data_IF_169579985851
#
_entry.id   IF_169579985851
#
_cell.length_a   1.000
_cell.length_b   1.000
_cell.length_c   1.000
_cell.angle_alpha   90.00
_cell.angle_beta   90.00
_cell.angle_gamma   90.00
#
_symmetry.space_group_name_H-M   'P 1'
#
loop_
_entity.id
_entity.type
_entity.pdbx_description
1 polymer ?
#
# COMPACT_ATOMS: atom_id res chain seq x y z
N UNK A 1 5.78 -4.35 21.32
CA UNK A 1 4.48 -3.99 21.82
C UNK A 1 3.32 -5.29 21.99
N UNK A 2 2.77 -5.07 22.71
CA UNK A 2 1.62 -6.31 23.41
C UNK A 2 0.69 -5.80 21.97
N UNK A 3 0.05 -7.33 21.06
CA UNK A 3 -0.81 -7.14 20.31
C UNK A 3 -2.22 -7.41 20.79
N UNK A 4 -2.77 -6.47 20.10
CA UNK A 4 -4.07 -5.97 20.81
C UNK A 4 -4.92 -7.50 20.38
N UNK A 5 -6.27 -7.71 21.08
CA UNK A 5 -7.23 -8.96 20.76
C UNK A 5 -8.37 -8.32 20.02
N UNK A 6 -8.32 -8.53 18.94
CA UNK A 6 -9.40 -7.92 17.83
C UNK A 6 -10.32 -8.61 17.29
N UNK A 7 -10.28 -9.50 17.88
CA UNK A 7 -11.59 -10.29 18.45
C UNK A 7 -12.61 -10.08 19.85
N UNK A 8 -11.53 -9.55 20.52
CA UNK A 8 -12.77 -9.10 21.87
C UNK A 8 -13.59 -7.61 21.57
N UNK A 9 -14.69 -7.79 22.09
CA UNK A 9 -15.49 -6.78 21.74
C UNK A 9 -15.10 -5.62 22.15
N UNK A 10 -15.33 -5.09 23.32
CA UNK A 10 -14.35 -4.30 23.76
C UNK A 10 -13.12 -3.17 22.88
N UNK A 11 -12.50 -4.25 22.83
CA UNK A 11 -11.50 -3.58 21.44
C UNK A 11 -11.67 -3.12 20.71
N UNK A 12 -12.98 -4.34 19.99
CA UNK A 12 -13.11 -3.84 18.59
C UNK A 12 -14.07 -2.68 18.25
N UNK A 13 -14.56 -2.91 19.14
CA UNK A 13 -15.47 -1.44 19.14
C UNK A 13 -14.74 -0.12 19.84
N UNK A 14 -13.82 -0.44 20.47
CA UNK A 14 -12.71 1.00 20.75
C UNK A 14 -12.14 1.28 19.32
N UNK A 15 -11.41 0.15 18.97
CA UNK A 15 -10.89 0.52 17.40
C UNK A 15 -11.45 1.11 16.77
N UNK A 16 -12.68 0.39 16.14
CA UNK A 16 -14.22 1.72 15.37
C UNK A 16 -14.44 2.44 15.94
N UNK A 17 -14.87 2.86 17.29
CA UNK A 17 -15.22 4.44 17.41
C UNK A 17 -13.76 5.30 17.46
N UNK A 18 -12.16 4.97 17.69
CA UNK A 18 -11.55 5.71 16.85
C UNK A 18 -11.57 5.97 15.68
N UNK A 19 -11.33 4.98 14.43
CA UNK A 19 -11.99 5.24 13.53
C UNK A 19 -13.35 6.22 12.82
N UNK A 20 -14.08 5.97 13.96
CA UNK A 20 -15.01 6.95 13.23
C UNK A 20 -15.02 8.57 13.72
N UNK A 21 -14.08 8.25 14.91
CA UNK A 21 -13.84 10.20 15.52
C UNK A 21 -13.03 10.45 14.21
N UNK A 22 -12.12 9.98 14.00
CA UNK A 22 -10.82 10.74 12.76
C UNK A 22 -11.72 11.09 11.49
N UNK A 23 -12.39 10.12 10.62
CA UNK A 23 -13.12 10.34 9.46
C UNK A 23 -14.30 11.25 10.03
N UNK A 24 -15.11 11.06 10.98
CA UNK A 24 -16.43 11.68 10.72
C UNK A 24 -16.30 13.68 11.65
N UNK A 25 -15.19 13.40 12.87
CA UNK A 25 -15.15 14.51 13.46
C UNK A 25 -14.00 14.92 12.89
N UNK A 26 -12.76 14.82 12.28
CA UNK A 26 -11.67 15.63 11.78
C UNK A 26 -11.63 15.74 10.37
N UNK A 27 -12.84 14.77 9.64
CA UNK A 27 -12.82 14.70 7.90
C UNK A 27 -11.67 13.89 7.41
N UNK A 28 -10.54 13.33 7.82
CA UNK A 28 -9.91 12.53 7.34
C UNK A 28 -10.18 11.80 5.77
N UNK A 29 -9.45 11.91 4.71
CA UNK A 29 -9.52 10.95 3.71
C UNK A 29 -9.18 9.73 3.31
N UNK A 30 -8.88 9.16 4.50
CA UNK A 30 -8.73 7.63 4.30
C UNK A 30 -7.55 7.13 5.29
N UNK A 31 -7.41 5.68 5.78
CA UNK A 31 -6.79 5.30 6.68
C UNK A 31 -5.54 4.50 5.91
N UNK A 32 -4.66 4.50 6.46
CA UNK A 32 -2.95 3.88 6.26
C UNK A 32 -2.65 2.65 7.38
N UNK A 33 -3.31 1.77 6.96
CA UNK A 33 -3.74 0.67 8.50
C UNK A 33 -2.11 -0.22 8.58
N UNK A 34 -1.49 -0.05 9.93
CA UNK A 34 -0.35 -0.74 10.30
C UNK A 34 -0.33 -2.00 10.37
N UNK A 35 0.94 -3.13 9.78
CA UNK A 35 0.97 -4.51 9.89
C UNK A 35 -0.46 -5.26 9.69
N UNK A 36 -1.40 -4.64 8.45
CA UNK A 36 -2.83 -5.12 8.23
C UNK A 36 -2.91 -6.73 8.70
N UNK A 37 -1.89 -7.14 7.73
CA UNK A 37 -1.89 -8.83 7.42
C UNK A 37 -2.17 -9.11 8.93
N UNK A 38 -1.60 -8.36 9.94
CA UNK A 38 -1.39 -9.11 11.35
C UNK A 38 -3.18 -9.44 11.92
N UNK A 39 -4.12 -8.59 11.59
CA UNK A 39 -5.03 -8.40 12.08
C UNK A 39 -6.32 -9.30 11.54
N UNK A 40 -7.36 -9.82 12.01
CA UNK A 40 -8.39 -10.98 11.48
C UNK A 40 -9.13 -10.24 10.22
N UNK A 41 -9.96 -11.00 9.45
CA UNK A 41 -10.40 -10.41 8.75
C UNK A 41 -11.75 -10.27 8.57
N UNK A 42 -12.20 -10.40 10.17
CA UNK A 42 -13.52 -9.80 10.55
C UNK A 42 -13.95 -8.67 10.56
N UNK A 43 -12.74 -8.17 11.75
CA UNK A 43 -11.89 -6.48 12.47
C UNK A 43 -12.23 -6.05 10.65
N UNK A 44 -11.43 -6.45 9.26
CA UNK A 44 -11.23 -5.42 8.94
C UNK A 44 -12.84 -5.20 7.93
N UNK A 45 -13.45 -6.41 7.74
CA UNK A 45 -15.01 -6.33 7.34
C UNK A 45 -15.57 -5.20 7.93
N UNK A 46 -16.00 -4.92 9.27
CA UNK A 46 -16.55 -4.41 10.37
C UNK A 46 -15.94 -2.99 10.02
N UNK A 47 -14.77 -2.47 10.10
CA UNK A 47 -14.19 -1.44 9.94
C UNK A 47 -14.43 -0.67 8.29
N UNK A 48 -14.16 -1.62 7.58
CA UNK A 48 -14.56 -1.11 6.28
C UNK A 48 -15.77 -0.50 6.12
N UNK A 49 -16.79 -1.28 6.92
CA UNK A 49 -18.56 -1.00 6.86
C UNK A 49 -18.31 0.25 7.60
N UNK A 50 -18.10 0.25 8.61
CA UNK A 50 -17.91 1.51 9.42
C UNK A 50 -17.40 2.95 8.91
N UNK A 51 -16.40 2.81 8.20
CA UNK A 51 -15.73 4.01 7.61
C UNK A 51 -16.48 4.46 5.96
N UNK A 52 -16.44 3.33 5.44
CA UNK A 52 -17.10 3.25 4.19
C UNK A 52 -19.02 4.28 4.52
N UNK A 53 -19.01 3.57 5.70
CA UNK A 53 -20.73 4.09 5.72
C UNK A 53 -20.78 6.25 5.87
N UNK A 54 -19.38 6.15 6.68
CA UNK A 54 -19.43 7.71 7.30
C UNK A 54 -19.06 8.34 5.80
N UNK A 55 -17.79 7.78 5.12
CA UNK A 55 -17.50 8.44 4.09
C UNK A 55 -16.74 7.33 2.62
N UNK A 56 -17.84 7.37 2.05
CA UNK A 56 -17.85 6.43 1.06
C UNK A 56 -16.50 6.51 0.01
N UNK A 57 -15.97 7.41 0.17
CA UNK A 57 -14.71 8.06 -0.64
C UNK A 57 -13.65 7.66 0.37
N UNK A 58 -13.64 7.42 1.17
CA UNK A 58 -12.21 6.90 2.42
C UNK A 58 -11.69 5.82 1.65
N UNK A 59 -10.21 6.55 1.44
CA UNK A 59 -9.28 5.39 0.87
C UNK A 59 -8.52 4.68 2.38
N UNK A 60 -8.92 3.14 2.04
CA UNK A 60 -8.86 2.20 2.73
C UNK A 60 -7.28 1.45 2.50
N UNK A 61 -6.23 1.85 2.67
CA UNK A 61 -4.72 1.67 2.53
C UNK A 61 -4.00 0.26 3.41
N UNK A 62 -3.99 -0.67 3.01
CA UNK A 62 -3.60 -1.68 4.17
C UNK A 62 -1.72 -1.39 3.65
N UNK A 63 -1.26 -1.47 4.64
CA UNK A 63 0.01 -2.36 4.77
C UNK A 63 0.46 -3.79 4.86
N UNK A 64 0.52 -4.77 3.87
CA UNK A 64 0.99 -6.06 3.21
C UNK A 64 2.28 -5.72 2.08
N UNK A 65 3.09 -6.35 2.21
CA UNK A 65 4.64 -6.55 1.72
C UNK A 65 4.57 -7.52 0.65
N UNK A 66 2.96 -8.59 0.73
CA UNK A 66 3.26 -9.98 0.37
C UNK A 66 2.22 -9.60 -0.90
N UNK A 67 1.38 -11.11 -0.96
CA UNK A 67 0.63 -11.05 -1.76
C UNK A 67 -0.85 -10.83 -0.88
N UNK A 68 -1.92 -10.16 -1.20
CA UNK A 68 -2.54 -9.32 -0.81
C UNK A 68 -3.71 -9.70 -1.37
N UNK A 69 -4.12 -10.65 -2.24
CA UNK A 69 -5.06 -10.52 -2.41
C UNK A 69 -6.60 -11.09 -1.86
N UNK A 70 -6.36 -11.41 -1.03
CA UNK A 70 -7.05 -11.97 0.09
C UNK A 70 -7.99 -10.99 1.14
N UNK A 71 -7.33 -9.68 1.09
CA UNK A 71 -7.67 -8.35 1.72
C UNK A 71 -8.56 -7.45 0.25
N UNK A 72 -8.10 -7.77 -0.64
CA UNK A 72 -8.57 -7.21 -2.46
C UNK A 72 -9.52 -7.72 -2.91
N UNK A 73 -10.12 -8.08 -2.16
CA UNK A 73 -11.92 -8.64 -2.44
C UNK A 73 -13.11 -7.56 -3.02
N UNK A 74 -12.57 -6.61 -2.13
CA UNK A 74 -13.62 -5.43 -1.91
C UNK A 74 -14.47 -5.44 -0.70
N UNK A 75 -14.06 -6.50 0.30
CA UNK A 75 -14.79 -6.48 1.36
C UNK A 75 -14.38 -6.04 2.30
N UNK A 76 -12.58 -5.60 1.73
CA UNK A 76 -11.70 -5.26 3.25
C UNK A 76 -11.48 -3.97 2.82
N UNK A 77 -10.12 -3.86 1.80
CA UNK A 77 -9.18 -2.62 1.64
C UNK A 77 -9.63 -2.28 0.15
N UNK A 78 -9.02 -0.95 0.05
CA UNK A 78 -9.03 -0.70 -1.68
C UNK A 78 -7.81 -0.79 -1.82
N UNK A 79 -6.65 -0.66 -1.33
CA UNK A 79 -5.50 -1.16 -2.00
C UNK A 79 -4.28 -1.66 -0.76
N UNK A 80 -3.43 -1.84 -1.18
CA UNK A 80 -2.00 -2.24 -0.09
C UNK A 80 -0.86 -1.25 -0.38
N UNK A 81 0.02 -0.96 0.79
CA UNK A 81 1.11 -0.61 0.06
C UNK A 81 2.20 -1.54 -0.96
N UNK A 82 2.14 -1.40 -2.25
CA UNK A 82 2.44 -2.42 -3.81
C UNK A 82 4.11 -2.53 -3.35
N UNK A 83 4.65 -2.91 -2.62
CA UNK A 83 5.92 -3.69 -2.39
C UNK A 83 6.74 -5.12 -3.32
N UNK A 84 5.82 -5.27 -4.42
CA UNK A 84 6.00 -5.91 -5.08
C UNK A 84 6.28 -5.87 -6.41
N UNK A 85 5.94 -4.05 -6.56
CA UNK A 85 6.14 -3.43 -7.74
C UNK A 85 7.30 -2.55 -6.98
N UNK A 86 7.60 -2.05 -5.78
CA UNK A 86 8.69 -1.33 -5.18
C UNK A 86 9.69 -2.45 -5.79
N UNK A 87 9.77 -3.55 -5.24
CA UNK A 87 10.69 -4.78 -5.64
C UNK A 87 11.58 -4.62 -7.24
N UNK A 88 10.13 -4.70 -8.20
CA UNK A 88 10.64 -4.76 -9.44
C UNK A 88 10.83 -3.71 -9.91
N UNK A 89 10.81 -2.47 -9.50
CA UNK A 89 11.22 -1.31 -10.00
C UNK A 89 13.17 -0.99 -9.75
N UNK A 90 13.28 -1.47 -8.11
CA UNK A 90 14.68 -1.81 -7.41
C UNK A 90 15.63 -2.46 -8.32
N UNK A 91 14.91 -3.86 -8.52
CA UNK A 91 15.68 -5.31 -9.31
C UNK A 91 16.02 -4.41 -10.58
N UNK A 92 15.12 -3.51 -11.93
CA UNK A 92 15.66 -3.11 -12.55
C UNK A 92 16.32 -1.72 -12.93
N UNK A 93 15.97 -0.88 -12.14
CA UNK A 93 16.12 0.21 -12.57
C UNK A 93 17.56 0.59 -11.38
N UNK A 94 17.58 0.05 -10.17
CA UNK A 94 18.84 0.00 -9.01
C UNK A 94 19.99 -0.74 -9.11
N UNK A 95 19.47 -2.06 -8.74
CA UNK A 95 20.00 -2.77 -8.55
C UNK A 95 21.14 -3.90 -9.85
N UNK A 96 19.63 -3.48 -11.26
CA UNK A 96 20.75 -4.10 -12.55
C UNK A 96 20.11 -5.61 -12.30
N UNK A 97 19.69 -6.28 -11.44
CA UNK A 97 19.39 -7.92 -11.31
C UNK A 97 18.17 -8.12 -12.65
N UNK A 98 17.17 -7.35 -13.22
CA UNK A 98 16.42 -7.82 -13.87
C UNK A 98 16.73 -6.96 -15.42
N UNK A 99 16.43 -7.33 -16.62
CA UNK A 99 16.94 -6.58 -17.84
C UNK A 99 15.81 -6.22 -18.13
N UNK A 100 15.37 -5.40 -19.55
CA UNK A 100 13.74 -4.93 -19.50
C UNK A 100 13.12 -6.10 -20.07
N UNK A 101 13.45 -7.57 -20.23
CA UNK A 101 11.87 -8.04 -20.86
C UNK A 101 12.17 -8.50 -19.37
N UNK A 102 13.04 -9.07 -18.55
CA UNK A 102 12.77 -9.66 -16.94
C UNK A 102 11.54 -8.60 -16.46
N UNK A 103 11.79 -7.02 -15.95
CA UNK A 103 11.22 -6.09 -15.93
C UNK A 103 9.63 -6.25 -16.62
N UNK A 104 9.49 -6.22 -17.65
CA UNK A 104 8.18 -6.06 -18.52
C UNK A 104 7.17 -7.66 -17.99
N UNK A 105 8.38 -8.91 -17.43
CA UNK A 105 7.70 -9.98 -17.36
C UNK A 105 7.08 -10.19 -15.98
N UNK A 106 7.61 -9.21 -14.83
CA UNK A 106 7.32 -9.19 -13.42
C UNK A 106 6.06 -8.09 -13.50
N UNK A 107 6.16 -6.88 -14.31
CA UNK A 107 5.19 -6.54 -14.24
C UNK A 107 3.82 -6.91 -14.48
N UNK A 108 4.07 -7.65 -16.00
CA UNK A 108 2.97 -8.61 -16.38
C UNK A 108 2.19 -9.82 -15.43
N UNK A 109 3.31 -9.99 -14.95
CA UNK A 109 2.81 -10.93 -13.83
C UNK A 109 1.92 -10.23 -12.64
N UNK A 110 2.42 -9.32 -12.23
CA UNK A 110 2.06 -8.51 -11.11
C UNK A 110 0.13 -7.59 -11.48
N UNK A 111 -0.09 -7.32 -12.58
CA UNK A 111 -0.91 -7.13 -13.30
C UNK A 111 -2.48 -8.24 -13.31
N UNK A 112 -1.28 -9.04 -14.09
CA UNK A 112 -2.44 -10.72 -14.28
C UNK A 112 -2.84 -10.78 -12.76
N UNK A 113 -2.21 -10.71 -11.53
CA UNK A 113 -2.34 -11.28 -10.25
C UNK A 113 -3.84 -10.47 -9.33
N UNK A 114 -3.78 -9.18 -10.08
CA UNK A 114 -5.28 -8.24 -9.22
C UNK A 114 -6.27 -7.90 -10.60
N UNK A 115 -6.86 -7.41 -10.02
CA UNK A 115 -8.19 -7.12 -10.73
C UNK A 115 -7.80 -5.77 -11.16
N UNK A 116 -8.39 -5.22 -12.56
CA UNK A 116 -8.48 -3.63 -12.92
C UNK A 116 -8.78 -2.46 -12.14
N UNK A 117 -9.54 -2.54 -11.13
CA UNK A 117 -10.04 -1.16 -10.55
C UNK A 117 -8.61 -1.40 -9.19
N UNK A 118 -8.21 -2.36 -8.50
CA UNK A 118 -7.82 -2.64 -7.79
C UNK A 118 -6.03 -2.11 -8.05
N UNK A 119 -5.84 -2.73 -9.26
CA UNK A 119 -4.46 -2.05 -10.09
C UNK A 119 -4.59 -0.35 -10.17
N UNK A 120 -5.32 0.41 -10.39
CA UNK A 120 -6.09 1.55 -10.83
C UNK A 120 -5.93 2.26 -9.73
N UNK A 121 -6.41 1.71 -8.20
CA UNK A 121 -6.51 2.33 -7.17
C UNK A 121 -4.92 1.84 -6.24
N UNK A 122 -4.09 1.12 -6.71
CA UNK A 122 -2.55 0.48 -6.46
C UNK A 122 -1.92 1.48 -5.25
N UNK A 123 -1.66 1.57 -3.83
CA UNK A 123 -0.74 2.16 -3.78
C UNK A 123 0.70 2.07 -4.13
N UNK A 124 1.71 2.47 -5.41
CA UNK A 124 2.72 2.21 -5.68
C UNK A 124 3.65 3.40 -4.85
N UNK A 125 4.76 2.87 -4.46
CA UNK A 125 5.86 3.48 -3.75
C UNK A 125 7.58 3.20 -4.50
N UNK A 126 8.13 4.32 -3.76
CA UNK A 126 9.64 3.45 -4.38
C UNK A 126 10.40 3.12 -2.71
N UNK A 127 9.70 3.51 -2.06
CA UNK A 127 10.39 3.89 -0.39
C UNK A 127 9.37 4.02 0.81
N UNK A 128 9.57 4.03 1.87
CA UNK A 128 8.89 5.04 3.20
C UNK A 128 10.19 5.06 4.31
N UNK A 129 9.36 4.83 5.44
CA UNK A 129 10.41 5.24 6.84
C UNK A 129 11.02 3.58 7.06
N UNK A 130 10.08 2.52 6.20
CA UNK A 130 10.46 1.18 7.09
C UNK A 130 12.09 0.67 6.03
N UNK A 131 12.13 1.99 4.99
CA UNK A 131 13.53 1.54 4.24
C UNK A 131 14.14 2.34 4.05
N UNK A 132 15.35 1.99 3.49
CA UNK A 132 16.48 3.22 3.08
C UNK A 132 16.12 3.84 1.70
N UNK A 133 16.93 5.52 2.17
CA UNK A 133 16.45 5.90 1.07
C UNK A 133 16.62 5.87 -0.11
N UNK A 134 15.80 6.28 -1.63
CA UNK A 134 15.93 5.49 -2.61
C UNK A 134 17.60 5.99 -3.48
N UNK A 135 17.93 7.80 -2.98
CA UNK A 135 19.32 7.42 -3.29
C UNK A 135 20.31 6.91 -2.93
N UNK A 136 19.92 6.48 -1.55
CA UNK A 136 21.35 5.99 -1.19
C UNK A 136 21.11 4.25 -1.57
N UNK A 137 20.46 3.62 -1.79
CA UNK A 137 20.29 2.14 -2.85
C UNK A 137 20.87 2.74 -3.95
N UNK A 138 20.55 3.94 -5.38
CA UNK A 138 21.24 4.15 -5.97
C UNK A 138 22.73 4.78 -6.16
N UNK A 139 23.29 4.48 -5.09
CA UNK A 139 24.98 4.82 -4.35
C UNK A 139 24.98 6.09 -4.99
N UNK A 140 23.92 7.27 -4.73
CA UNK A 140 23.89 8.59 -5.37
C UNK A 140 23.84 9.02 -6.87
N UNK A 141 23.51 7.87 -7.36
CA UNK A 141 23.48 7.82 -8.82
C UNK A 141 22.26 8.53 -9.67
N UNK A 142 21.54 9.44 -9.45
CA UNK A 142 20.40 10.68 -9.71
C UNK A 142 20.28 10.25 -10.81
N UNK A 143 20.50 9.38 -11.88
CA UNK A 143 19.92 8.99 -13.37
C UNK A 143 19.43 7.36 -13.14
N UNK A 144 19.72 7.02 -12.26
CA UNK A 144 19.21 5.47 -12.01
C UNK A 144 17.87 5.98 -10.94
N UNK A 145 17.78 7.09 -10.02
CA UNK A 145 16.31 7.67 -9.06
C UNK A 145 15.72 8.30 -10.42
N UNK A 146 16.13 8.92 -10.98
CA UNK A 146 15.00 9.47 -12.31
C UNK A 146 14.61 8.63 -13.09
N UNK A 147 15.08 7.33 -13.59
CA UNK A 147 14.28 6.09 -14.08
C UNK A 147 13.49 5.37 -13.07
N UNK A 148 13.64 4.82 -12.03
CA UNK A 148 12.79 4.41 -11.11
C UNK A 148 11.56 5.78 -10.85
N UNK A 149 12.03 6.82 -10.67
CA UNK A 149 10.44 7.54 -10.52
C UNK A 149 9.53 8.03 -11.52
N UNK A 150 10.40 7.63 -12.50
CA UNK A 150 10.02 7.85 -13.96
C UNK A 150 8.83 6.51 -14.23
N UNK A 151 9.23 5.28 -13.37
CA UNK A 151 8.59 4.35 -13.68
C UNK A 151 7.62 4.16 -12.82
N UNK A 152 7.24 4.84 -11.69
CA UNK A 152 7.12 5.01 -10.66
C UNK A 152 5.87 6.14 -11.29
N UNK A 153 5.92 7.30 -11.45
CA UNK A 153 4.90 8.43 -12.34
C UNK A 153 3.65 8.03 -13.50
N UNK A 154 4.59 6.57 -14.35
CA UNK A 154 4.29 6.72 -15.54
C UNK A 154 3.16 5.20 -15.08
N UNK A 155 3.43 4.46 -13.96
CA UNK A 155 2.45 3.62 -13.66
C UNK A 155 1.41 3.50 -13.30
N UNK A 156 -0.10 2.92 -13.76
CA UNK A 156 -0.81 2.98 -12.86
C UNK A 156 -1.12 2.61 -11.60
N UNK A 157 -2.26 3.52 -10.91
CA UNK A 157 -2.06 3.64 -9.49
C UNK A 157 -2.38 5.23 -9.12
N UNK A 158 -2.01 5.50 -7.67
CA UNK A 158 -1.72 6.26 -6.89
C UNK A 158 -0.59 6.30 -6.27
N UNK A 159 1.01 6.91 -6.75
CA UNK A 159 1.99 7.31 -6.49
C UNK A 159 2.46 7.63 -5.14
N UNK A 160 3.30 7.41 -4.70
CA UNK A 160 3.68 7.95 -3.16
C UNK A 160 5.38 8.43 -3.05
N UNK A 161 5.22 9.59 -2.70
CA UNK A 161 6.22 9.92 -3.04
C UNK A 161 7.44 9.95 -1.23
N UNK A 162 8.51 9.67 -0.75
CA UNK A 162 8.43 9.82 0.69
C UNK A 162 9.71 10.74 0.81
N UNK A 163 8.51 12.12 1.60
CA UNK A 163 9.30 12.79 2.11
C UNK A 163 10.60 13.28 1.99
N UNK A 164 11.73 14.51 1.28
CA UNK A 164 12.86 14.47 0.78
C UNK A 164 13.48 13.50 -0.38
N UNK A 165 12.74 12.41 -0.58
CA UNK A 165 13.45 12.04 -1.98
C UNK A 165 12.93 12.87 -3.25
N UNK A 166 12.25 13.90 -3.24
CA UNK A 166 12.04 14.75 -4.51
C UNK A 166 13.60 15.58 -4.53
#
# INVERSE_FOLDING_TARGET
>A
MPKLNTEHPEVKEYLLEVARYWIQDMGIDGWRLDVANEVDHQFWREFRQTVKTLNPDAYLLGEIWHDSIMWLQGDQFDAVMNYPFTNNVMDYAVLGKLDGLGFANEIGKLLAAYSQPVTEAAFNLLGSHDTPRLLTLCEGDVRKMKLAVMLLLTYPGAPCIYYGDE
#
